data_IF_598328603808
#
_entry.id   IF_598328603808
#
_cell.length_a   1.000
_cell.length_b   1.000
_cell.length_c   1.000
_cell.angle_alpha   90.00
_cell.angle_beta   90.00
_cell.angle_gamma   90.00
#
_symmetry.space_group_name_H-M   'P 1'
#
loop_
_entity.id
_entity.type
_entity.pdbx_description
1 polymer ?
#
# COMPACT_ATOMS: atom_id res chain seq x y z
N UNK A 1 -62.75 63.03 -17.79
CA UNK A 1 -62.45 61.85 -16.85
C UNK A 1 -61.56 61.36 -17.62
N UNK A 2 -60.89 61.43 -17.07
CA UNK A 2 -59.00 60.70 -17.63
C UNK A 2 -58.80 59.38 -16.74
N UNK A 3 -58.53 58.27 -17.91
CA UNK A 3 -58.90 56.81 -17.20
C UNK A 3 -57.43 56.58 -17.35
N UNK A 4 -56.62 56.63 -16.16
CA UNK A 4 -55.19 55.92 -15.55
C UNK A 4 -55.13 54.54 -16.09
N UNK A 5 -54.20 54.19 -16.81
CA UNK A 5 -53.77 52.60 -17.04
C UNK A 5 -52.76 52.10 -16.54
N UNK A 6 -52.86 51.37 -15.63
CA UNK A 6 -51.76 51.01 -14.64
C UNK A 6 -51.40 49.54 -15.28
N UNK A 7 -49.50 49.53 -16.01
CA UNK A 7 -49.00 48.93 -16.20
C UNK A 7 -48.54 48.08 -15.29
N UNK A 8 -48.73 46.79 -15.06
CA UNK A 8 -48.09 45.95 -13.99
C UNK A 8 -46.67 45.50 -14.57
N UNK A 9 -45.30 45.77 -14.05
CA UNK A 9 -44.30 45.28 -14.15
C UNK A 9 -43.95 44.06 -14.06
N UNK A 10 -43.74 43.08 -14.49
CA UNK A 10 -43.59 41.36 -13.71
C UNK A 10 -41.76 41.45 -13.57
N UNK A 11 -41.43 41.57 -12.66
CA UNK A 11 -39.89 41.13 -12.16
C UNK A 11 -39.93 39.67 -12.07
N UNK A 12 -39.40 39.25 -13.39
CA UNK A 12 -39.08 37.59 -13.60
C UNK A 12 -37.34 37.57 -12.81
N UNK A 13 -37.24 37.04 -11.17
CA UNK A 13 -35.86 37.03 -10.80
C UNK A 13 -35.40 35.81 -11.15
N UNK A 14 -34.69 35.79 -12.52
CA UNK A 14 -33.43 34.91 -12.93
C UNK A 14 -32.80 34.26 -11.58
N UNK A 15 -33.12 33.15 -11.26
CA UNK A 15 -32.56 32.15 -10.14
C UNK A 15 -31.33 32.20 -10.73
N UNK A 16 -30.31 32.47 -10.09
CA UNK A 16 -28.80 31.72 -10.20
C UNK A 16 -28.67 30.80 -9.54
N UNK A 17 -27.89 29.88 -10.50
CA UNK A 17 -27.86 27.99 -9.89
C UNK A 17 -26.86 28.58 -8.42
N UNK A 18 -27.10 27.80 -7.42
CA UNK A 18 -27.22 27.82 -6.03
C UNK A 18 -25.82 26.48 -6.59
N UNK A 19 -25.10 27.16 -6.96
CA UNK A 19 -23.75 25.92 -6.90
C UNK A 19 -23.72 25.14 -5.28
N UNK A 20 -24.13 24.04 -5.82
CA UNK A 20 -23.80 22.89 -4.63
C UNK A 20 -22.89 22.69 -3.74
N UNK A 21 -22.60 23.16 -2.12
CA UNK A 21 -21.95 22.64 -1.79
C UNK A 21 -21.15 21.28 -1.49
N UNK A 22 -20.34 20.88 -2.11
CA UNK A 22 -20.00 19.58 -2.14
C UNK A 22 -19.67 18.89 -1.16
N UNK A 23 -20.78 17.75 -1.34
CA UNK A 23 -20.58 17.02 0.36
C UNK A 23 -18.75 16.64 1.17
N UNK A 24 -18.84 17.00 2.28
CA UNK A 24 -17.28 16.49 2.47
C UNK A 24 -16.80 15.41 2.34
N UNK A 25 -15.84 15.15 2.09
CA UNK A 25 -15.67 13.60 2.10
C UNK A 25 -15.53 12.78 3.25
N UNK A 26 -15.79 11.49 3.09
CA UNK A 26 -16.81 10.58 3.88
C UNK A 26 -15.42 9.77 4.81
N UNK A 27 -13.99 10.49 4.02
CA UNK A 27 -13.14 9.47 4.92
C UNK A 27 -11.43 10.27 4.22
N UNK A 28 -10.97 10.53 5.27
CA UNK A 28 -9.67 11.16 5.08
C UNK A 28 -8.08 10.33 4.84
N UNK A 29 -7.84 10.18 3.15
CA UNK A 29 -6.66 9.33 3.53
C UNK A 29 -5.27 10.05 4.18
N UNK A 30 -4.75 9.19 5.32
CA UNK A 30 -3.83 9.77 6.40
C UNK A 30 -2.62 9.86 5.75
N UNK A 31 -1.59 10.67 6.03
CA UNK A 31 -0.43 11.03 5.04
C UNK A 31 0.20 9.48 5.39
N UNK A 32 1.17 9.31 5.11
CA UNK A 32 2.63 8.31 4.46
C UNK A 32 3.61 9.33 6.47
N UNK A 33 3.44 10.12 6.43
CA UNK A 33 4.82 10.02 7.60
C UNK A 33 6.00 10.46 7.00
N UNK A 34 5.98 10.12 6.09
CA UNK A 34 7.62 10.04 5.15
C UNK A 34 8.03 11.60 5.55
N UNK A 35 9.42 12.19 6.18
CA UNK A 35 9.81 13.49 6.14
C UNK A 35 10.98 13.67 5.22
N UNK A 36 11.60 12.38 4.84
CA UNK A 36 12.84 12.42 4.05
C UNK A 36 12.97 12.35 2.66
N UNK A 37 13.56 13.52 1.84
CA UNK A 37 13.87 13.28 0.58
C UNK A 37 14.97 12.35 0.36
N UNK A 38 15.19 11.34 -0.83
CA UNK A 38 16.24 10.72 -1.43
C UNK A 38 16.41 10.47 -2.78
N UNK A 39 17.58 10.45 -3.36
CA UNK A 39 17.74 10.05 -4.62
C UNK A 39 17.86 8.58 -5.12
N UNK A 40 18.38 8.24 -5.75
CA UNK A 40 18.41 6.62 -5.99
C UNK A 40 19.18 6.26 -4.75
N UNK A 41 19.95 6.41 -3.88
CA UNK A 41 20.74 5.52 -3.08
C UNK A 41 20.23 6.10 -1.50
N UNK A 42 20.48 7.81 -1.23
CA UNK A 42 20.54 8.22 -0.11
C UNK A 42 19.51 9.04 0.13
N UNK A 43 19.85 10.07 1.02
CA UNK A 43 19.24 11.00 1.79
C UNK A 43 19.38 12.30 0.94
N UNK A 44 18.53 12.98 0.98
CA UNK A 44 19.00 14.33 0.16
C UNK A 44 18.57 15.43 0.68
N UNK A 45 19.05 16.65 0.68
CA UNK A 45 18.05 17.97 1.44
C UNK A 45 16.65 17.99 0.30
N UNK A 46 15.70 18.74 0.77
CA UNK A 46 13.99 18.60 -0.03
C UNK A 46 14.82 19.56 -1.51
N UNK A 47 14.48 18.66 -2.61
CA UNK A 47 14.69 19.41 -4.36
C UNK A 47 14.01 20.64 -4.21
N UNK A 48 14.07 21.34 -5.11
CA UNK A 48 13.14 22.61 -5.59
C UNK A 48 12.64 22.22 -6.48
N UNK A 49 11.53 22.72 -6.91
CA UNK A 49 11.06 22.73 -8.44
C UNK A 49 12.00 22.65 -9.62
N UNK A 50 11.36 21.81 -10.06
CA UNK A 50 12.75 21.43 -11.58
C UNK A 50 13.89 20.97 -11.30
N UNK A 51 14.11 20.79 -10.29
CA UNK A 51 14.84 19.91 -9.53
C UNK A 51 15.55 18.55 -9.95
N UNK A 52 16.12 17.55 -10.30
CA UNK A 52 15.81 16.55 -10.13
C UNK A 52 15.45 15.70 -8.79
N UNK A 53 14.57 14.31 -8.67
CA UNK A 53 13.75 14.39 -7.53
C UNK A 53 12.71 15.08 -6.83
N UNK A 54 12.18 16.25 -7.25
CA UNK A 54 11.61 17.02 -7.09
C UNK A 54 10.09 15.97 -7.32
N UNK A 55 9.05 16.67 -6.12
CA UNK A 55 7.59 16.07 -5.77
C UNK A 55 7.53 14.51 -5.16
N UNK A 56 8.64 14.26 -4.30
CA UNK A 56 8.55 13.08 -3.49
C UNK A 56 7.62 13.40 -2.40
N UNK A 57 7.10 12.18 -1.80
CA UNK A 57 5.99 12.19 -1.08
C UNK A 57 6.18 13.28 0.77
N UNK A 58 7.47 13.41 1.40
CA UNK A 58 8.19 14.32 2.14
C UNK A 58 7.93 15.32 1.72
N UNK A 59 7.74 16.07 0.91
CA UNK A 59 7.13 17.24 -0.02
C UNK A 59 5.80 17.59 0.03
N UNK A 60 4.60 16.92 0.21
CA UNK A 60 3.24 16.69 0.59
C UNK A 60 2.71 16.12 1.93
N UNK A 61 2.11 17.12 2.65
CA UNK A 61 2.03 17.04 3.96
C UNK A 61 0.58 17.32 3.98
N UNK A 62 -0.54 16.95 4.12
CA UNK A 62 -2.06 17.38 3.90
C UNK A 62 -2.71 16.64 5.00
N UNK A 63 -2.51 15.57 5.74
CA UNK A 63 -3.13 14.76 7.07
C UNK A 63 -2.34 13.81 7.16
N UNK A 64 -1.73 14.79 8.36
CA UNK A 64 -0.29 14.29 8.94
C UNK A 64 -1.12 13.09 10.46
N UNK A 65 -0.50 11.95 10.40
CA UNK A 65 -1.24 11.09 11.67
C UNK A 65 -1.68 12.04 12.68
N UNK A 66 -2.84 11.76 13.49
CA UNK A 66 -3.30 12.11 14.74
C UNK A 66 -3.62 11.27 15.53
N UNK A 67 -3.43 10.58 16.53
CA UNK A 67 -3.79 9.70 17.29
C UNK A 67 -4.40 10.27 18.92
N UNK A 68 -4.92 9.83 19.44
CA UNK A 68 -6.14 9.99 20.86
C UNK A 68 -5.96 8.14 21.66
N UNK A 69 -4.66 8.44 22.61
CA UNK A 69 -4.69 7.42 23.32
C UNK A 69 -6.71 7.13 24.15
N UNK A 70 -6.93 5.77 24.44
CA UNK A 70 -8.18 5.72 25.36
C UNK A 70 -7.49 5.97 26.94
N UNK A 71 -9.32 6.29 27.33
CA UNK A 71 -8.51 6.37 28.87
C UNK A 71 -8.25 5.51 29.94
N UNK A 72 -8.74 4.15 29.33
CA UNK A 72 -8.62 2.78 29.54
C UNK A 72 -6.77 1.99 29.31
N UNK A 73 -6.09 3.02 28.30
CA UNK A 73 -5.23 2.55 28.00
C UNK A 73 -5.47 1.60 27.09
N UNK A 74 -6.71 0.83 26.71
CA UNK A 74 -6.97 -0.23 25.82
C UNK A 74 -6.93 0.11 23.81
N UNK A 75 -7.21 1.57 23.68
CA UNK A 75 -7.77 1.85 22.53
C UNK A 75 -6.99 3.10 21.67
N UNK A 76 -6.97 2.86 20.79
CA UNK A 76 -5.74 4.30 20.17
C UNK A 76 -7.45 4.71 19.10
N UNK A 77 -7.89 6.08 19.45
CA UNK A 77 -9.04 6.63 18.15
C UNK A 77 -7.95 7.84 17.35
N UNK A 78 -7.97 7.28 16.00
CA UNK A 78 -6.86 8.46 14.71
C UNK A 78 -8.27 9.29 14.78
N UNK A 79 -7.57 10.50 14.70
CA UNK A 79 -8.41 11.55 14.86
C UNK A 79 -8.92 12.11 13.46
N UNK A 80 -8.36 11.57 12.15
CA UNK A 80 -8.18 11.67 11.00
C UNK A 80 -9.45 10.71 10.07
N UNK A 81 -9.43 9.77 10.63
CA UNK A 81 -10.57 8.70 10.16
C UNK A 81 -11.39 8.46 10.55
N UNK A 82 -11.44 8.81 11.80
CA UNK A 82 -12.60 8.25 12.95
C UNK A 82 -12.52 7.02 13.22
N UNK A 83 -11.53 6.11 12.75
CA UNK A 83 -11.30 4.83 13.15
C UNK A 83 -11.15 4.52 14.64
N UNK A 84 -11.21 3.77 15.47
CA UNK A 84 -10.73 3.11 16.52
C UNK A 84 -10.71 2.14 16.68
N UNK A 85 -8.88 1.60 16.99
CA UNK A 85 -8.18 0.60 16.97
C UNK A 85 -8.51 0.08 18.34
N UNK A 86 -8.03 -1.28 18.45
CA UNK A 86 -6.98 -1.87 19.82
C UNK A 86 -6.13 -1.32 19.74
N UNK A 87 -5.29 -1.28 20.73
CA UNK A 87 -3.75 -0.74 20.86
C UNK A 87 -2.90 -1.80 21.16
N UNK A 88 -3.44 -2.82 21.11
CA UNK A 88 -2.59 -4.09 21.41
C UNK A 88 -3.19 -5.02 20.72
N UNK A 89 -2.41 -6.59 19.78
CA UNK A 89 -2.88 -7.47 19.25
C UNK A 89 -2.28 -8.36 19.96
N UNK A 90 -1.89 -8.22 21.38
CA UNK A 90 -2.15 -8.87 23.17
C UNK A 90 -3.66 -9.47 23.60
N UNK A 91 -3.54 -11.27 22.79
CA UNK A 91 -4.49 -12.27 23.46
C UNK A 91 -4.58 -12.61 24.47
N UNK A 92 -3.72 -12.87 25.32
CA UNK A 92 -3.41 -13.49 26.45
C UNK A 92 -3.18 -12.69 27.74
N UNK A 93 -2.80 -11.11 27.75
CA UNK A 93 -3.02 -10.30 28.16
C UNK A 93 -1.95 -10.12 29.52
N UNK A 94 -0.88 -10.84 28.79
CA UNK A 94 0.74 -10.65 29.45
C UNK A 94 1.63 -9.50 29.38
N UNK A 95 1.02 -8.38 28.29
CA UNK A 95 1.79 -7.01 28.44
C UNK A 95 2.86 -7.93 27.17
N UNK A 96 3.02 -8.70 26.83
CA UNK A 96 4.17 -9.19 25.92
C UNK A 96 3.61 -9.88 24.50
N UNK A 97 3.92 -9.36 23.45
CA UNK A 97 3.74 -9.78 21.86
C UNK A 97 4.58 -10.67 21.70
N UNK A 98 3.92 -12.07 21.40
CA UNK A 98 4.88 -13.14 21.41
C UNK A 98 3.82 -13.90 20.18
N UNK A 99 4.84 -15.31 19.79
CA UNK A 99 4.01 -16.18 18.82
C UNK A 99 2.32 -16.79 18.80
N UNK A 100 2.48 -16.22 20.48
CA UNK A 100 1.41 -17.12 21.09
C UNK A 100 0.39 -15.88 20.83
N UNK A 101 0.44 -14.83 20.62
CA UNK A 101 -1.18 -13.54 20.56
C UNK A 101 -0.91 -13.69 18.72
N UNK A 102 -0.48 -14.70 17.90
CA UNK A 102 -1.19 -14.89 16.49
C UNK A 102 -2.02 -15.68 16.69
N UNK A 103 -3.37 -15.42 15.37
CA UNK A 103 -4.33 -15.88 15.52
C UNK A 103 -4.47 -16.74 14.23
N UNK A 104 -4.95 -17.69 14.06
CA UNK A 104 -5.52 -18.44 12.34
C UNK A 104 -6.65 -17.44 12.39
N UNK A 105 -7.07 -17.73 10.84
CA UNK A 105 -7.95 -16.94 10.26
C UNK A 105 -9.38 -17.02 11.18
N UNK A 106 -9.58 -18.25 11.47
CA UNK A 106 -10.82 -18.75 12.20
C UNK A 106 -11.23 -18.11 13.65
N UNK A 107 -9.70 -18.09 14.10
CA UNK A 107 -9.91 -17.54 15.56
C UNK A 107 -9.91 -15.63 14.86
N UNK A 108 -9.05 -15.40 14.34
CA UNK A 108 -9.27 -13.99 14.15
C UNK A 108 -10.41 -13.25 13.45
N UNK A 109 -11.05 -14.11 12.78
CA UNK A 109 -13.13 -14.07 12.60
C UNK A 109 -13.79 -13.82 14.03
N UNK A 110 -13.46 -14.97 14.88
CA UNK A 110 -14.21 -15.16 15.72
C UNK A 110 -13.71 -13.66 17.34
N UNK A 111 -12.48 -13.08 16.58
CA UNK A 111 -12.18 -12.15 18.04
C UNK A 111 -12.95 -11.08 18.34
N UNK A 112 -13.44 -10.35 17.05
CA UNK A 112 -14.73 -9.24 17.12
C UNK A 112 -16.18 -9.49 18.22
N UNK A 113 -16.31 -10.69 18.16
CA UNK A 113 -17.73 -11.07 18.62
C UNK A 113 -17.17 -11.12 20.33
N UNK A 114 -15.74 -11.62 20.66
CA UNK A 114 -15.00 -12.18 21.91
C UNK A 114 -15.03 -10.45 22.62
N UNK A 115 -14.61 -8.95 21.54
CA UNK A 115 -14.55 -7.91 22.41
C UNK A 115 -15.73 -7.42 22.07
N UNK A 116 -16.81 -6.79 21.73
CA UNK A 116 -18.05 -6.89 21.95
C UNK A 116 -19.15 -7.21 23.20
N UNK A 117 -18.82 -8.69 23.10
CA UNK A 117 -19.30 -9.75 24.26
C UNK A 117 -19.02 -9.09 25.65
N UNK A 118 -17.46 -8.78 25.81
CA UNK A 118 -16.94 -8.30 26.76
C UNK A 118 -17.07 -6.42 26.97
N UNK A 119 -17.70 -5.80 26.23
CA UNK A 119 -17.98 -4.64 25.87
C UNK A 119 -16.12 -3.97 25.73
N UNK A 120 -14.79 -4.55 25.39
CA UNK A 120 -13.64 -4.18 25.27
C UNK A 120 -13.64 -2.38 24.75
N UNK A 121 -13.23 -1.74 25.98
CA UNK A 121 -12.86 -0.16 25.56
C UNK A 121 -13.92 0.79 25.69
N UNK A 122 -15.40 -0.16 25.99
CA UNK A 122 -16.37 0.30 26.19
C UNK A 122 -17.37 0.17 25.08
N UNK A 123 -17.07 -0.76 23.96
CA UNK A 123 -17.54 -0.46 23.15
C UNK A 123 -17.70 -1.76 22.59
N UNK A 124 -19.03 -1.92 21.84
CA UNK A 124 -19.70 -3.44 21.25
C UNK A 124 -19.95 -3.39 19.63
N UNK A 125 -19.22 -2.93 18.62
CA UNK A 125 -19.25 -2.50 17.17
C UNK A 125 -17.76 -2.72 16.77
N UNK A 126 -16.83 -3.60 17.24
CA UNK A 126 -15.81 -4.01 17.14
C UNK A 126 -15.77 -4.88 16.05
N UNK A 127 -14.60 -4.75 14.73
CA UNK A 127 -14.69 -6.00 13.46
C UNK A 127 -13.15 -6.35 13.21
N UNK A 128 -13.07 -6.95 12.13
CA UNK A 128 -11.74 -7.01 11.61
C UNK A 128 -11.89 -5.70 10.65
N UNK A 129 -10.44 -5.37 10.52
CA UNK A 129 -10.27 -3.97 9.67
C UNK A 129 -10.31 -4.46 8.15
N UNK A 130 -11.09 -3.68 7.07
CA UNK A 130 -10.55 -3.99 5.72
C UNK A 130 -9.02 -4.12 5.18
N UNK A 131 -8.45 -4.15 4.09
CA UNK A 131 -7.40 -3.50 3.99
C UNK A 131 -7.00 -2.38 3.81
N UNK A 132 -7.84 -2.22 3.39
CA UNK A 132 -7.67 0.15 3.33
C UNK A 132 -7.37 0.83 4.92
N UNK A 133 -8.73 0.03 5.39
CA UNK A 133 -8.19 0.42 7.10
C UNK A 133 -7.40 -0.22 7.46
N UNK A 134 -6.39 -1.06 7.67
CA UNK A 134 -5.43 -1.97 8.46
C UNK A 134 -4.31 -1.30 7.40
N UNK A 135 -4.20 -0.74 6.45
CA UNK A 135 -3.29 0.22 5.77
C UNK A 135 -3.04 1.55 5.98
N UNK A 136 -4.22 2.39 6.81
CA UNK A 136 -4.25 3.87 7.16
C UNK A 136 -3.01 3.89 8.48
N UNK A 137 -2.54 2.71 9.02
CA UNK A 137 -2.05 2.67 10.50
C UNK A 137 -0.27 2.84 9.87
N UNK A 138 -0.34 2.30 8.13
CA UNK A 138 0.99 2.40 7.83
C UNK A 138 2.19 3.69 8.20
N UNK A 139 3.25 3.61 8.52
CA UNK A 139 4.38 4.94 8.78
C UNK A 139 5.56 4.75 8.08
N UNK A 140 5.42 5.23 6.93
CA UNK A 140 6.81 5.12 5.78
C UNK A 140 7.99 5.54 6.62
N UNK A 141 8.10 6.47 7.96
CA UNK A 141 9.34 6.29 8.66
C UNK A 141 9.97 5.00 9.67
N UNK A 142 9.39 4.19 9.24
CA UNK A 142 10.10 2.41 9.45
C UNK A 142 11.06 2.40 8.68
N UNK A 143 11.50 1.82 9.09
CA UNK A 143 13.07 0.94 8.33
C UNK A 143 13.00 -0.58 7.94
N UNK A 144 13.09 -0.75 6.64
CA UNK A 144 13.14 -2.28 6.25
C UNK A 144 14.45 -2.96 6.69
N UNK A 145 13.66 -4.07 7.03
CA UNK A 145 15.08 -4.81 7.66
C UNK A 145 15.61 -5.91 7.00
N UNK A 146 14.97 -5.81 5.77
CA UNK A 146 15.81 -6.16 4.74
C UNK A 146 17.49 -5.91 3.90
N UNK A 147 18.44 -7.09 4.61
CA UNK A 147 19.71 -6.32 3.94
C UNK A 147 20.69 -6.96 5.03
N UNK A 148 22.05 -6.36 5.64
CA UNK A 148 22.86 -7.21 6.00
C UNK A 148 22.76 -7.01 7.71
N UNK A 149 21.49 -6.44 8.35
CA UNK A 149 21.50 -6.54 9.53
C UNK A 149 21.28 -7.51 10.72
N UNK A 150 21.08 -9.17 9.74
CA UNK A 150 20.81 -10.11 10.57
C UNK A 150 19.31 -10.00 11.46
N UNK A 151 19.99 -11.03 12.74
CA UNK A 151 18.65 -10.82 13.79
C UNK A 151 18.30 -9.37 14.79
N UNK A 152 19.99 -8.07 14.92
CA UNK A 152 19.64 -7.24 15.22
C UNK A 152 18.43 -5.97 15.17
N UNK A 153 17.13 -5.64 15.55
CA UNK A 153 16.48 -4.81 15.93
C UNK A 153 16.49 -4.01 16.48
N UNK A 154 17.46 -3.58 17.14
CA UNK A 154 17.89 -2.42 17.80
C UNK A 154 17.98 -1.18 17.60
N UNK A 155 18.18 -1.19 15.74
CA UNK A 155 18.02 0.13 15.02
C UNK A 155 17.03 0.11 13.72
N UNK A 156 16.41 -0.72 14.45
CA UNK A 156 14.58 -0.97 13.05
C UNK A 156 14.05 0.15 13.94
N UNK A 157 12.73 0.64 12.99
CA UNK A 157 11.53 1.25 13.21
C UNK A 157 10.62 0.55 12.97
N UNK A 158 9.44 0.17 13.64
CA UNK A 158 8.38 -0.69 12.68
C UNK A 158 7.63 0.66 12.05
N UNK A 159 6.82 0.01 11.18
CA UNK A 159 6.36 0.92 9.62
C UNK A 159 5.19 1.32 10.41
N UNK A 160 4.92 1.25 11.45
CA UNK A 160 3.49 1.43 12.50
C UNK A 160 3.91 2.38 13.75
N UNK A 161 2.96 3.12 14.02
CA UNK A 161 3.41 4.66 15.28
C UNK A 161 3.75 3.72 16.45
N UNK A 162 5.06 3.36 17.12
CA UNK A 162 4.94 2.84 18.64
C UNK A 162 4.47 3.61 19.81
N UNK A 163 4.23 4.88 19.60
CA UNK A 163 3.85 5.58 20.96
C UNK A 163 2.55 5.77 21.30
N UNK A 164 1.34 4.79 20.03
CA UNK A 164 0.24 4.72 20.35
C UNK A 164 0.10 2.92 19.91
N UNK A 165 0.64 2.29 19.08
CA UNK A 165 0.27 0.86 19.33
C UNK A 165 1.21 -0.01 19.86
N UNK A 166 1.22 -1.11 20.21
CA UNK A 166 2.35 -2.12 21.06
C UNK A 166 2.32 -2.75 19.42
N UNK A 167 4.05 -3.21 19.49
CA UNK A 167 4.20 -3.95 18.08
C UNK A 167 5.55 -4.93 18.66
N UNK A 168 6.16 -5.78 17.93
CA UNK A 168 7.06 -6.56 18.30
C UNK A 168 7.15 -7.35 17.00
N UNK A 169 8.77 -6.99 16.41
CA UNK A 169 9.26 -8.02 15.73
C UNK A 169 9.02 -9.89 15.81
N UNK A 170 9.31 -10.62 15.24
CA UNK A 170 9.67 -12.06 14.81
C UNK A 170 10.65 -12.65 15.61
N UNK A 171 10.49 -13.57 17.18
CA UNK A 171 11.56 -13.30 17.72
C UNK A 171 12.10 -14.96 17.21
N UNK A 172 13.75 -14.53 16.66
CA UNK A 172 14.46 -15.76 16.21
C UNK A 172 14.92 -16.72 16.98
N UNK A 173 14.73 -16.39 18.63
CA UNK A 173 15.25 -17.58 19.23
C UNK A 173 14.28 -18.32 19.45
N UNK A 174 12.60 -18.01 19.39
CA UNK A 174 11.31 -19.13 19.07
C UNK A 174 11.35 -19.79 17.65
N UNK A 175 12.33 -19.35 16.53
CA UNK A 175 12.27 -19.99 15.61
C UNK A 175 11.48 -19.04 14.15
N UNK A 176 11.21 -18.00 14.80
CA UNK A 176 10.79 -16.67 13.88
C UNK A 176 12.06 -15.87 12.89
N UNK A 177 11.49 -15.40 11.58
CA UNK A 177 12.66 -14.34 11.34
C UNK A 177 11.71 -12.92 11.88
N UNK A 178 12.63 -12.06 11.65
CA UNK A 178 12.43 -10.90 12.18
C UNK A 178 11.30 -9.88 11.20
N UNK A 179 10.78 -10.55 10.61
CA UNK A 179 9.64 -9.99 9.78
C UNK A 179 8.63 -10.93 9.63
N UNK A 180 8.74 -11.79 10.74
CA UNK A 180 7.24 -12.45 11.08
C UNK A 180 6.68 -11.84 12.27
N UNK A 181 6.13 -10.53 11.47
CA UNK A 181 5.06 -9.38 12.07
C UNK A 181 3.90 -9.04 11.33
N UNK A 182 3.39 -10.10 10.89
CA UNK A 182 2.13 -10.34 9.76
C UNK A 182 0.92 -9.72 10.56
N UNK A 183 0.58 -8.77 10.15
CA UNK A 183 -1.05 -8.33 10.19
C UNK A 183 -2.49 -8.83 9.91
N UNK A 184 -3.15 -9.33 9.96
CA UNK A 184 -4.48 -9.66 9.31
C UNK A 184 -5.53 -8.67 9.24
N UNK A 185 -5.87 -8.98 7.67
CA UNK A 185 -6.98 -8.28 7.31
C UNK A 185 -8.50 -8.89 7.41
N UNK A 186 -9.48 -8.51 7.33
CA UNK A 186 -10.56 -9.09 7.02
C UNK A 186 -10.99 -9.27 5.22
N UNK A 187 -9.99 -9.13 4.37
CA UNK A 187 -10.14 -9.05 3.07
C UNK A 187 -9.30 -10.08 2.39
N UNK A 188 -9.64 -10.54 1.85
CA UNK A 188 -9.38 -12.11 1.01
C UNK A 188 -9.20 -12.02 -0.20
N UNK A 189 -8.06 -12.53 -0.85
CA UNK A 189 -7.46 -12.06 -2.14
C UNK A 189 -8.73 -13.05 -2.76
N UNK A 190 -9.39 -12.18 -4.28
CA UNK A 190 -10.09 -13.48 -5.07
C UNK A 190 -9.43 -14.27 -6.08
N UNK A 191 -7.93 -14.33 -6.15
CA UNK A 191 -7.16 -15.45 -6.86
C UNK A 191 -6.91 -16.15 -5.64
N UNK A 192 -6.13 -17.38 -6.40
CA UNK A 192 -5.41 -18.75 -5.47
C UNK A 192 -3.93 -18.38 -5.41
N UNK A 193 -3.77 -18.36 -4.55
CA UNK A 193 -1.79 -18.56 -4.76
C UNK A 193 -0.85 -19.41 -5.01
N UNK A 194 0.14 -19.51 -5.21
CA UNK A 194 1.27 -20.38 -5.93
C UNK A 194 1.04 -21.69 -5.48
N UNK A 195 0.55 -22.12 -4.15
CA UNK A 195 0.49 -23.52 -4.24
C UNK A 195 -1.08 -23.53 -3.85
N UNK A 196 -2.09 -23.02 -5.05
CA UNK A 196 -3.69 -23.30 -4.43
C UNK A 196 -4.35 -23.16 -3.78
N UNK A 197 -4.03 -22.21 -2.69
CA UNK A 197 -4.57 -22.05 -1.52
C UNK A 197 -4.96 -20.38 -1.08
N UNK A 198 -6.19 -20.88 -0.46
CA UNK A 198 -6.99 -19.49 0.04
C UNK A 198 -5.74 -18.19 0.04
N UNK A 199 -5.97 -16.76 -0.17
CA UNK A 199 -5.03 -15.90 0.52
C UNK A 199 -6.12 -15.27 1.28
N UNK A 200 -4.95 -14.47 2.19
CA UNK A 200 -5.41 -12.76 2.98
C UNK A 200 -4.72 -11.97 3.02
N UNK A 201 -5.13 -10.80 2.73
CA UNK A 201 -4.40 -9.95 2.69
C UNK A 201 -4.25 -9.51 4.15
N UNK A 202 -2.85 -8.87 4.17
CA UNK A 202 -2.38 -8.25 5.49
C UNK A 202 -1.66 -7.03 5.09
N UNK A 203 -1.14 -6.80 6.17
CA UNK A 203 -0.15 -5.23 6.50
C UNK A 203 0.87 -5.88 7.15
N UNK A 204 2.15 -6.26 7.11
CA UNK A 204 3.49 -6.55 7.60
C UNK A 204 4.03 -4.88 8.06
N UNK A 205 4.21 -5.00 9.56
CA UNK A 205 4.59 -3.39 10.09
C UNK A 205 5.58 -3.73 10.33
N UNK A 206 6.46 -4.86 9.97
CA UNK A 206 8.28 -4.98 10.34
C UNK A 206 8.72 -4.59 9.03
N UNK A 207 8.26 -5.10 7.92
CA UNK A 207 9.23 -4.24 6.82
C UNK A 207 8.22 -3.89 5.94
N UNK A 208 7.02 -3.14 6.38
CA UNK A 208 6.07 -2.35 5.32
C UNK A 208 5.78 -2.47 4.39
N UNK A 209 5.25 -3.75 3.99
CA UNK A 209 4.51 -4.19 2.72
C UNK A 209 3.01 -4.79 3.21
N UNK A 210 2.15 -4.83 2.02
CA UNK A 210 1.16 -5.44 1.96
C UNK A 210 1.33 -6.71 0.76
N UNK A 211 0.87 -7.86 1.82
CA UNK A 211 0.81 -9.17 0.80
C UNK A 211 -0.45 -9.97 1.08
N UNK A 212 -0.25 -10.93 -0.09
CA UNK A 212 -1.62 -11.82 -0.23
C UNK A 212 -0.78 -13.02 0.46
N UNK A 213 -1.18 -13.41 1.83
CA UNK A 213 -0.50 -14.20 2.30
C UNK A 213 -1.48 -15.84 2.18
N UNK A 214 -0.59 -17.04 1.82
CA UNK A 214 -1.60 -18.00 1.76
C UNK A 214 -2.02 -18.49 3.42
N UNK A 215 -2.82 -18.97 3.45
CA UNK A 215 -3.44 -19.61 5.12
C UNK A 215 -3.13 -20.61 5.03
N UNK A 216 -2.31 -21.25 4.60
CA UNK A 216 -1.66 -22.29 5.37
C UNK A 216 0.08 -22.10 4.95
N UNK A 217 1.05 -23.05 5.78
CA UNK A 217 2.34 -22.92 5.51
C UNK A 217 2.76 -23.71 4.59
N UNK A 218 3.43 -23.79 4.09
CA UNK A 218 3.98 -24.78 3.09
C UNK A 218 3.92 -26.09 3.53
N UNK A 219 3.46 -27.09 2.11
CA UNK A 219 2.81 -28.47 2.99
C UNK A 219 1.44 -28.68 3.20
N UNK A 220 0.91 -27.72 3.74
CA UNK A 220 -1.09 -27.43 3.84
C UNK A 220 -1.01 -28.08 5.22
N UNK A 221 -0.30 -28.46 6.48
CA UNK A 221 -0.64 -28.93 7.37
C UNK A 221 -1.29 -28.16 8.32
N UNK A 222 -0.36 -26.86 8.55
CA UNK A 222 -0.40 -25.99 9.88
C UNK A 222 -1.02 -24.69 8.77
N UNK A 223 -2.05 -24.41 9.79
CA UNK A 223 -2.56 -22.93 9.12
C UNK A 223 -1.73 -21.62 10.06
N UNK A 224 -1.31 -20.40 8.91
CA UNK A 224 -0.47 -20.21 9.52
C UNK A 224 -1.86 -18.93 10.28
N UNK A 225 -0.26 -18.05 11.03
CA UNK A 225 -0.73 -17.49 12.54
C UNK A 225 -0.51 -15.87 12.27
N UNK A 226 -1.19 -14.88 12.84
CA UNK A 226 -1.62 -13.57 12.36
C UNK A 226 -1.41 -12.54 13.34
N UNK A 227 -0.74 -11.78 13.87
CA UNK A 227 -1.27 -10.72 14.92
C UNK A 227 -3.04 -10.15 13.97
N UNK A 228 -3.79 -9.46 15.08
CA UNK A 228 -4.92 -9.00 14.68
C UNK A 228 -5.08 -7.72 15.69
N UNK A 229 -5.65 -6.31 14.80
CA UNK A 229 -5.90 -5.12 15.68
C UNK A 229 -7.42 -5.25 15.21
N UNK A 230 -8.36 -5.30 15.99
CA UNK A 230 -9.57 -4.76 15.80
C UNK A 230 -9.94 -3.58 15.73
N UNK A 231 -10.85 -3.03 14.80
CA UNK A 231 -11.35 -1.47 14.49
C UNK A 231 -12.46 -1.40 14.82
N UNK A 232 -13.05 -0.15 14.93
CA UNK A 232 -14.40 0.39 14.69
C UNK A 232 -15.28 1.88 14.63
N UNK A 233 -15.67 2.11 14.24
CA UNK A 233 -16.25 3.39 13.54
C UNK A 233 -16.11 2.90 12.45
N UNK A 234 -16.53 4.52 11.93
CA UNK A 234 -16.35 5.02 10.33
C UNK A 234 -16.47 3.72 9.22
N UNK A 235 -17.96 2.82 9.47
CA UNK A 235 -17.56 1.84 7.87
C UNK A 235 -17.50 2.11 6.69
N UNK A 236 -17.87 3.46 6.26
CA UNK A 236 -17.27 3.99 4.92
C UNK A 236 -16.03 4.27 4.65
N UNK A 237 -15.09 3.83 5.64
CA UNK A 237 -13.80 4.26 5.42
C UNK A 237 -13.51 3.04 4.32
N UNK A 238 -12.21 3.88 3.21
CA UNK A 238 -12.11 3.17 1.88
C UNK A 238 -13.05 2.61 1.18
N UNK A 239 -14.18 2.94 1.06
CA UNK A 239 -15.49 3.35 0.32
C UNK A 239 -15.02 4.21 -0.54
N UNK A 240 -14.81 4.07 -2.04
CA UNK A 240 -14.56 5.15 -2.97
C UNK A 240 -16.07 5.47 -3.67
N UNK A 241 -16.43 6.79 -4.29
CA UNK A 241 -17.01 7.50 -4.30
C UNK A 241 -16.74 8.20 -5.96
N UNK A 242 -16.18 7.67 -7.08
CA UNK A 242 -15.81 7.63 -8.34
C UNK A 242 -16.67 8.63 -9.33
N UNK A 243 -16.49 9.73 -9.98
CA UNK A 243 -16.92 10.45 -10.20
C UNK A 243 -16.23 10.97 -11.30
N UNK A 244 -16.45 10.32 -12.84
CA UNK A 244 -15.88 10.72 -14.10
C UNK A 244 -16.28 12.20 -15.04
N UNK A 245 -15.55 12.90 -15.28
CA UNK A 245 -15.58 14.18 -15.71
C UNK A 245 -15.85 14.39 -17.23
N UNK A 246 -15.54 13.08 -17.65
CA UNK A 246 -15.84 13.48 -19.13
C UNK A 246 -14.30 13.85 -19.95
N UNK A 247 -13.37 14.28 -19.24
CA UNK A 247 -12.48 15.32 -19.77
C UNK A 247 -10.92 14.55 -19.58
N UNK A 248 -11.35 13.43 -19.08
CA UNK A 248 -9.83 12.90 -18.47
C UNK A 248 -9.36 12.67 -17.41
N UNK A 249 -10.19 13.10 -16.59
CA UNK A 249 -10.40 13.32 -15.25
C UNK A 249 -10.74 12.39 -14.63
N UNK A 250 -11.08 11.78 -13.22
CA UNK A 250 -11.79 11.29 -12.00
C UNK A 250 -11.55 11.91 -10.89
N UNK A 251 -12.94 12.14 -10.10
CA UNK A 251 -12.43 12.31 -9.06
C UNK A 251 -13.23 11.63 -7.79
N UNK A 252 -12.40 10.90 -6.81
CA UNK A 252 -13.19 10.43 -6.12
C UNK A 252 -13.42 11.70 -4.59
N UNK A 253 -15.10 11.32 -4.65
CA UNK A 253 -15.63 12.42 -4.09
C UNK A 253 -15.60 11.63 -2.38
N UNK A 254 -14.85 10.53 -2.21
CA UNK A 254 -15.45 10.24 -0.83
C UNK A 254 -13.56 10.18 -0.28
N UNK A 255 -12.73 10.59 -0.50
CA UNK A 255 -11.61 10.95 -0.23
C UNK A 255 -11.10 12.63 -0.55
N UNK A 256 -11.66 12.97 -1.63
CA UNK A 256 -11.15 14.87 -1.96
C UNK A 256 -9.95 14.70 -3.03
N UNK A 257 -9.95 13.70 -3.69
CA UNK A 257 -8.64 13.03 -4.26
C UNK A 257 -9.26 13.22 -6.08
N UNK A 258 -8.39 13.93 -6.96
CA UNK A 258 -8.52 13.90 -8.47
C UNK A 258 -7.49 13.04 -8.92
N UNK A 259 -8.17 12.12 -9.80
CA UNK A 259 -6.58 11.42 -10.81
C UNK A 259 -6.80 11.37 -12.06
N UNK A 260 -5.79 11.30 -12.82
CA UNK A 260 -5.91 10.89 -14.05
C UNK A 260 -6.68 9.77 -14.11
N UNK A 261 -7.27 9.49 -15.72
CA UNK A 261 -8.41 8.55 -15.82
C UNK A 261 -7.13 7.09 -16.51
N UNK A 262 -6.50 8.21 -17.16
CA UNK A 262 -5.51 7.01 -17.87
C UNK A 262 -4.05 7.20 -16.88
N UNK A 263 -3.15 6.20 -17.11
CA UNK A 263 -2.02 6.11 -16.59
C UNK A 263 -0.71 6.95 -17.96
N UNK A 264 0.09 6.41 -17.73
CA UNK A 264 1.09 7.05 -18.54
C UNK A 264 1.90 6.47 -19.70
N UNK A 265 1.23 5.60 -20.18
CA UNK A 265 1.26 4.24 -21.41
C UNK A 265 2.60 3.46 -21.21
N UNK A 266 3.12 3.91 -20.49
CA UNK A 266 4.35 3.15 -20.45
C UNK A 266 5.26 3.35 -18.86
N UNK A 267 5.92 1.87 -18.70
CA UNK A 267 7.18 2.19 -17.68
C UNK A 267 8.43 3.46 -17.85
N UNK A 268 8.49 3.61 -16.27
CA UNK A 268 9.52 4.48 -16.47
C UNK A 268 10.70 4.32 -15.38
N UNK A 269 11.26 4.24 -15.07
CA UNK A 269 12.33 4.55 -13.81
C UNK A 269 11.57 5.23 -12.58
N UNK A 270 12.14 5.55 -11.20
CA UNK A 270 11.15 6.37 -10.26
C UNK A 270 11.70 8.07 -10.34
N UNK A 271 13.14 8.23 -10.89
CA UNK A 271 13.42 9.48 -11.20
C UNK A 271 12.57 10.40 -12.25
N UNK A 272 12.48 9.39 -13.63
CA UNK A 272 12.19 9.30 -14.71
C UNK A 272 10.38 9.95 -14.10
N UNK A 273 9.82 9.17 -13.87
CA UNK A 273 8.91 9.39 -13.53
C UNK A 273 8.77 10.50 -12.48
N UNK A 274 8.90 11.18 -11.16
CA UNK A 274 9.34 12.28 -11.66
C UNK A 274 9.25 13.49 -12.04
N UNK A 275 10.13 13.35 -12.75
CA UNK A 275 10.39 14.60 -14.20
C UNK A 275 9.45 14.23 -14.69
N UNK A 276 8.48 13.39 -15.31
CA UNK A 276 7.42 13.53 -16.18
C UNK A 276 6.45 13.93 -15.16
N UNK A 277 6.03 13.98 -14.21
CA UNK A 277 4.78 14.18 -13.12
C UNK A 277 5.26 16.19 -13.37
N UNK A 278 6.70 16.46 -13.41
CA UNK A 278 6.83 17.86 -13.49
C UNK A 278 6.77 18.41 -14.88
N UNK A 279 6.58 17.65 -15.77
CA UNK A 279 6.93 17.87 -17.12
C UNK A 279 4.84 18.09 -17.44
N UNK A 280 4.30 17.04 -16.87
CA UNK A 280 2.98 16.81 -17.30
C UNK A 280 1.95 18.22 -16.47
N UNK A 281 2.88 19.21 -15.36
CA UNK A 281 2.52 20.46 -14.78
C UNK A 281 2.49 21.80 -15.57
N UNK A 282 3.95 21.26 -16.23
CA UNK A 282 4.47 22.75 -16.97
C UNK A 282 3.68 22.40 -18.50
N UNK A 283 2.94 21.34 -19.06
CA UNK A 283 1.90 21.15 -20.18
C UNK A 283 0.39 21.75 -19.95
N UNK A 284 0.46 21.64 -18.25
CA UNK A 284 -0.63 22.23 -17.96
C UNK A 284 -1.73 20.57 -18.54
N UNK A 285 -1.29 19.95 -18.18
CA UNK A 285 -2.09 18.54 -17.96
C UNK A 285 -3.36 18.10 -17.94
N UNK A 286 -4.67 17.87 -18.74
CA UNK A 286 -5.85 18.27 -18.08
C UNK A 286 -6.13 19.61 -17.91
N UNK A 287 -5.75 20.26 -17.96
CA UNK A 287 -5.98 21.86 -17.51
C UNK A 287 -5.73 22.27 -15.96
N UNK A 288 -4.75 20.91 -15.57
CA UNK A 288 -4.06 21.59 -14.10
C UNK A 288 -2.26 21.23 -14.30
N UNK A 289 -1.60 21.86 -13.35
CA UNK A 289 -0.36 22.48 -12.85
C UNK A 289 0.14 21.93 -11.59
N UNK A 290 -0.56 21.17 -10.61
CA UNK A 290 -0.75 20.64 -9.23
C UNK A 290 -0.80 18.97 -9.65
N UNK A 291 -0.61 18.58 -10.53
CA UNK A 291 -0.65 16.84 -10.58
C UNK A 291 0.73 16.74 -9.51
N UNK A 292 0.68 15.67 -8.88
CA UNK A 292 2.05 15.20 -8.04
C UNK A 292 1.55 13.34 -8.17
N UNK A 293 2.81 12.89 -8.39
CA UNK A 293 3.13 10.82 -8.13
C UNK A 293 2.68 10.91 -6.60
N UNK A 294 1.37 10.19 -6.70
CA UNK A 294 0.92 9.59 -5.33
C UNK A 294 1.43 9.25 -4.11
N UNK A 295 0.99 9.44 -3.07
CA UNK A 295 1.64 8.63 -2.07
C UNK A 295 0.98 6.99 -2.17
N UNK A 296 1.89 6.45 -0.96
CA UNK A 296 1.41 4.81 -1.42
C UNK A 296 0.16 4.45 -0.64
N UNK A 297 -0.51 5.14 0.49
CA UNK A 297 -1.49 5.58 0.50
C UNK A 297 -2.90 5.38 -0.24
N UNK A 298 -2.08 6.75 -0.66
CA UNK A 298 -3.29 7.34 -1.32
C UNK A 298 -3.58 6.23 -3.12
N UNK A 299 -2.19 5.84 -3.83
CA UNK A 299 -2.05 5.08 -5.03
C UNK A 299 -3.52 3.53 -3.96
N UNK A 300 -2.66 2.91 -3.10
CA UNK A 300 -3.59 1.78 -2.17
C UNK A 300 -4.74 2.00 -2.35
N UNK A 301 -5.57 3.41 -2.18
CA UNK A 301 -6.88 3.56 -2.17
C UNK A 301 -7.92 3.60 -3.00
N UNK A 302 -6.99 3.37 -3.99
CA UNK A 302 -7.49 2.94 -5.42
C UNK A 302 -7.59 1.69 -5.92
N UNK A 303 -7.48 0.40 -5.26
CA UNK A 303 -7.67 -0.43 -5.02
C UNK A 303 -8.82 -1.43 -5.07
N UNK A 304 -9.00 -2.13 -6.15
CA UNK A 304 -10.34 -3.22 -6.17
C UNK A 304 -10.29 -4.14 -5.65
N UNK A 305 -10.37 -4.56 -4.47
CA UNK A 305 -9.71 -5.94 -4.02
C UNK A 305 -10.60 -7.17 -4.13
N UNK A 306 -11.83 -6.70 -5.24
CA UNK A 306 -12.73 -7.84 -5.75
C UNK A 306 -12.59 -7.94 -7.25
N UNK A 307 -11.13 -7.64 -7.69
CA UNK A 307 -11.10 -7.87 -8.90
C UNK A 307 -8.94 -8.51 -9.22
N UNK A 308 -9.07 -9.16 -10.05
CA UNK A 308 -7.93 -9.75 -10.62
C UNK A 308 -7.86 -10.29 -12.10
N UNK A 309 -6.38 -10.20 -12.72
CA UNK A 309 -6.17 -10.61 -13.49
C UNK A 309 -6.44 -12.30 -13.98
N UNK A 310 -6.54 -13.28 -12.92
CA UNK A 310 -6.56 -14.16 -12.69
C UNK A 310 -8.18 -14.55 -12.80
N UNK A 311 -8.84 -13.82 -12.05
CA UNK A 311 -10.32 -14.10 -11.50
C UNK A 311 -11.22 -13.82 -12.65
N UNK A 312 -11.52 -12.40 -12.70
CA UNK A 312 -11.87 -11.23 -13.33
C UNK A 312 -11.50 -10.24 -15.22
N UNK A 313 -10.23 -11.23 -15.29
CA UNK A 313 -9.50 -10.83 -16.24
C UNK A 313 -9.33 -9.11 -16.55
N UNK A 314 -9.39 -8.85 -15.48
CA UNK A 314 -8.64 -7.20 -14.96
C UNK A 314 -8.52 -6.86 -14.26
N UNK A 315 -7.37 -4.93 -14.54
CA UNK A 315 -6.76 -4.57 -12.92
C UNK A 315 -7.69 -4.70 -11.96
N UNK A 316 -7.27 -4.16 -10.61
CA UNK A 316 -7.82 -4.53 -9.62
C UNK A 316 -8.12 -3.03 -9.14
N UNK A 317 -8.92 -2.35 -10.09
CA UNK A 317 -9.03 -1.05 -9.68
C UNK A 317 -10.36 -0.84 -10.40
N UNK A 318 -11.35 0.21 -10.37
CA UNK A 318 -12.58 0.34 -10.91
C UNK A 318 -12.33 0.75 -12.46
N UNK A 319 -13.42 0.47 -13.27
CA UNK A 319 -13.50 0.13 -14.77
C UNK A 319 -13.26 1.81 -15.33
N UNK A 320 -13.85 3.00 -14.57
CA UNK A 320 -13.49 4.06 -15.21
C UNK A 320 -11.80 4.26 -15.26
N UNK A 321 -11.13 3.69 -14.53
CA UNK A 321 -10.26 3.99 -14.74
C UNK A 321 -8.82 3.05 -15.71
N UNK A 322 -8.66 3.96 -17.00
CA UNK A 322 -7.96 2.76 -17.96
C UNK A 322 -6.71 3.13 -17.37
N UNK A 323 -6.02 1.03 -17.39
CA UNK A 323 -4.87 0.96 -17.65
C UNK A 323 -4.43 0.01 -18.67
N UNK A 324 -3.19 0.15 -18.80
CA UNK A 324 -2.19 -0.04 -20.46
C UNK A 324 -1.92 -1.57 -19.84
N UNK A 325 -2.94 -2.67 -20.46
CA UNK A 325 -2.51 -3.66 -20.78
C UNK A 325 -0.95 -3.50 -21.16
N UNK A 326 -0.13 -4.93 -20.66
CA UNK A 326 1.48 -5.19 -21.43
C UNK A 326 1.17 -6.70 -21.16
N UNK A 327 2.31 -7.44 -22.20
CA UNK A 327 2.85 -8.54 -21.82
C UNK A 327 3.72 -8.99 -20.96
N UNK A 328 3.01 -9.54 -19.82
CA UNK A 328 4.53 -9.79 -18.80
C UNK A 328 5.50 -11.09 -18.70
N UNK A 329 6.78 -10.74 -17.90
CA UNK A 329 7.63 -11.67 -17.72
C UNK A 329 7.49 -13.57 -18.23
N UNK A 330 5.99 -13.68 -18.15
CA UNK A 330 5.35 -14.97 -18.46
C UNK A 330 4.77 -15.14 -19.76
N UNK A 331 4.64 -13.89 -20.65
CA UNK A 331 3.99 -13.72 -21.72
C UNK A 331 2.25 -13.72 -21.68
N UNK A 332 1.93 -13.54 -20.36
CA UNK A 332 0.78 -13.41 -20.34
C UNK A 332 0.15 -11.96 -20.12
N UNK A 333 -1.10 -11.39 -20.46
CA UNK A 333 -1.82 -10.27 -20.63
C UNK A 333 -1.73 -9.95 -18.92
N UNK A 334 -1.45 -8.95 -18.26
CA UNK A 334 -1.23 -8.19 -17.32
C UNK A 334 -1.37 -7.02 -17.34
N UNK A 335 -1.31 -5.90 -15.83
CA UNK A 335 -1.23 -4.90 -15.47
C UNK A 335 -0.36 -4.32 -14.82
N UNK A 336 -0.11 -2.69 -14.78
CA UNK A 336 0.94 -2.01 -13.97
C UNK A 336 0.98 -2.24 -12.98
N UNK A 337 2.53 -2.24 -12.48
CA UNK A 337 2.66 -1.88 -10.78
C UNK A 337 3.22 -0.21 -11.40
N UNK A 338 1.92 0.28 -10.19
CA UNK A 338 2.30 1.87 -10.51
C UNK A 338 3.09 2.47 -9.38
N UNK A 339 3.83 3.44 -9.62
CA UNK A 339 4.92 4.09 -8.82
C UNK A 339 4.48 4.89 -7.85
N UNK A 340 4.78 4.59 -6.45
CA UNK A 340 3.97 6.19 -5.46
C UNK A 340 5.95 7.12 -5.31
N UNK A 341 5.24 8.21 -4.92
CA UNK A 341 6.12 9.54 -4.57
C UNK A 341 6.91 8.80 -2.79
N UNK A 342 6.59 7.63 -2.46
CA UNK A 342 6.51 7.51 -1.47
C UNK A 342 8.54 6.55 -1.29
N UNK A 343 9.25 6.43 -0.69
CA UNK A 343 10.81 5.95 -0.38
C UNK A 343 10.34 4.66 0.20
N UNK A 344 10.99 3.38 0.55
CA UNK A 344 11.16 2.33 0.95
C UNK A 344 12.44 2.09 1.56
N UNK A 345 12.58 3.44 2.73
CA UNK A 345 13.99 3.19 3.13
C UNK A 345 14.38 2.22 4.18
N UNK A 346 15.73 1.65 3.75
CA UNK A 346 15.90 0.58 4.73
C UNK A 346 17.48 0.78 5.25
N UNK A 347 18.23 -0.14 6.02
CA UNK A 347 19.85 0.10 6.25
C UNK A 347 21.00 0.89 5.55
N UNK A 348 20.25 0.86 4.46
CA UNK A 348 21.68 1.19 3.49
C UNK A 348 21.20 2.56 2.72
N UNK A 349 20.00 3.03 2.79
CA UNK A 349 19.26 4.53 2.56
C UNK A 349 18.33 3.82 1.90
N UNK A 350 17.90 5.05 1.22
CA UNK A 350 17.01 4.97 0.15
C UNK A 350 16.87 4.83 -1.25
N UNK A 351 17.99 3.42 -1.87
CA UNK A 351 17.79 3.06 -2.89
C UNK A 351 16.27 2.20 -3.82
N UNK A 352 14.92 2.38 -3.12
CA UNK A 352 13.95 1.62 -3.07
C UNK A 352 13.12 2.85 -3.14
N UNK A 353 11.54 2.60 -4.07
CA UNK A 353 10.55 2.94 -3.94
C UNK A 353 9.48 2.37 -3.94
N UNK A 354 8.69 2.27 -3.68
CA UNK A 354 6.82 1.19 -3.32
C UNK A 354 6.40 1.63 -4.31
N UNK A 355 5.70 0.91 -4.62
CA UNK A 355 4.36 0.73 -6.05
C UNK A 355 3.15 -0.41 -4.98
N UNK A 356 2.33 -0.18 -5.73
CA UNK A 356 0.99 -1.00 -5.82
C UNK A 356 0.92 -1.65 -6.73
N UNK A 357 0.37 -2.68 -6.98
CA UNK A 357 0.24 -4.07 -8.02
C UNK A 357 -0.84 -3.85 -8.64
N UNK A 358 -1.55 -3.47 -9.69
CA UNK A 358 -2.98 -3.19 -10.13
C UNK A 358 -3.03 -4.94 -10.59
N UNK A 359 -2.04 -5.33 -11.38
CA UNK A 359 -1.76 -6.65 -12.05
C UNK A 359 -1.29 -7.57 -10.72
N UNK A 360 -0.76 -8.83 -11.46
CA UNK A 360 -0.20 -9.89 -10.36
C UNK A 360 0.75 -9.35 -9.75
N UNK A 361 0.95 -9.58 -8.37
CA UNK A 361 2.19 -9.13 -7.61
C UNK A 361 2.73 -10.90 -8.12
N UNK A 362 3.96 -10.69 -8.68
CA UNK A 362 4.17 -12.10 -9.42
C UNK A 362 5.62 -12.17 -8.76
N UNK A 363 6.41 -13.62 -8.79
CA UNK A 363 7.19 -14.13 -8.60
C UNK A 363 7.53 -15.45 -9.37
N UNK A 364 9.30 -15.37 -9.14
CA UNK A 364 9.45 -16.32 -9.94
C UNK A 364 10.27 -17.61 -8.82
N UNK A 365 8.51 -18.42 -8.77
CA UNK A 365 8.96 -19.61 -7.46
C UNK A 365 10.19 -20.88 -8.00
N UNK A 366 10.77 -20.93 -7.50
CA UNK A 366 11.91 -22.35 -7.54
C UNK A 366 11.08 -23.50 -6.96
N UNK A 367 11.35 -24.89 -7.89
CA UNK A 367 10.89 -25.91 -7.12
C UNK A 367 11.43 -26.15 -5.66
N UNK A 368 12.54 -26.04 -5.32
CA UNK A 368 12.63 -25.96 -3.67
C UNK A 368 11.91 -25.37 -2.60
N UNK A 369 11.68 -24.01 -3.34
CA UNK A 369 10.85 -22.82 -2.73
C UNK A 369 9.13 -23.52 -2.22
N UNK A 370 8.84 -24.18 -3.57
CA UNK A 370 7.32 -25.09 -3.35
C UNK A 370 7.29 -26.43 -2.60
N UNK A 371 8.67 -26.70 -2.23
CA UNK A 371 8.27 -28.37 -1.74
C UNK A 371 8.63 -28.28 0.54
N UNK A 372 8.34 -26.51 0.59
CA UNK A 372 8.68 -26.71 2.18
C UNK A 372 9.48 -26.67 3.14
N UNK A 373 10.69 -27.26 1.87
CA UNK A 373 12.05 -27.64 3.05
C UNK A 373 12.25 -26.77 3.60
N UNK A 374 13.19 -26.11 4.64
CA UNK A 374 13.74 -24.92 5.43
C UNK A 374 14.37 -24.52 4.40
N UNK A 375 14.30 -23.06 4.79
CA UNK A 375 15.03 -22.00 3.62
C UNK A 375 16.61 -22.42 4.28
N UNK A 376 17.43 -22.96 2.99
CA UNK A 376 18.46 -23.23 3.23
C UNK A 376 19.46 -21.91 3.48
N UNK A 377 20.01 -21.41 4.54
CA UNK A 377 20.65 -20.23 4.68
C UNK A 377 21.31 -19.74 3.20
N UNK A 378 20.59 -18.92 2.74
CA UNK A 378 20.94 -17.91 1.70
C UNK A 378 21.59 -16.85 2.39
N UNK A 379 22.45 -16.79 2.95
CA UNK A 379 22.93 -15.02 3.63
C UNK A 379 23.57 -14.49 1.78
N UNK A 380 22.21 -13.44 1.26
CA UNK A 380 22.51 -13.06 0.29
C UNK A 380 20.97 -11.93 0.05
N UNK A 381 21.01 -11.36 1.23
CA UNK A 381 20.25 -9.64 0.91
C UNK A 381 21.20 -8.94 0.35
N UNK A 382 21.76 -9.24 -0.47
CA UNK A 382 22.84 -7.89 -1.19
C UNK A 382 21.72 -6.25 -1.16
N UNK A 383 22.27 -4.87 -0.91
CA UNK A 383 21.62 -3.74 -0.63
C UNK A 383 21.04 -3.65 -1.90
N UNK A 384 20.09 -2.45 -1.74
CA UNK A 384 19.37 -2.07 -2.64
C UNK A 384 20.02 -1.26 -3.61
N UNK A 385 19.29 -1.68 -4.99
CA UNK A 385 20.50 -1.44 -6.38
C UNK A 385 21.48 0.10 -6.13
N UNK A 386 22.66 -0.12 -5.97
CA UNK A 386 23.42 1.42 -6.29
C UNK A 386 24.63 0.78 -5.57
N UNK A 387 25.74 0.21 -5.28
CA UNK A 387 27.00 -0.72 -5.52
C UNK A 387 27.26 -0.98 -6.53
N UNK A 388 28.81 -0.58 -7.52
CA UNK A 388 29.05 -0.85 -8.62
C UNK A 388 29.19 -2.48 -8.63
N UNK A 389 29.43 -3.33 -9.65
CA UNK A 389 29.40 -4.69 -9.68
C UNK A 389 30.61 -5.44 -8.38
N UNK A 390 30.58 -5.31 -7.32
CA UNK A 390 31.40 -6.14 -6.51
C UNK A 390 31.34 -7.44 -6.88
N UNK A 391 32.20 -8.39 -7.10
CA UNK A 391 32.03 -9.91 -7.26
C UNK A 391 31.07 -10.28 -6.55
N UNK A 392 29.89 -10.70 -6.00
CA UNK A 392 28.29 -10.73 -5.81
C UNK A 392 27.83 -11.77 -6.23
N UNK A 393 28.79 -12.90 -7.02
CA UNK A 393 28.62 -14.16 -7.86
C UNK A 393 28.37 -15.59 -6.99
N UNK A 394 28.53 -14.94 -5.45
CA UNK A 394 28.54 -16.30 -4.21
C UNK A 394 26.98 -16.05 -4.43
N UNK A 395 25.80 -16.29 -4.82
CA UNK A 395 24.20 -17.12 -4.18
C UNK A 395 23.05 -16.56 -5.55
N UNK A 396 23.84 -16.24 -6.20
CA UNK A 396 22.31 -16.60 -7.61
C UNK A 396 22.90 -18.00 -7.82
N UNK A 397 21.21 -18.18 -8.10
CA UNK A 397 21.31 -19.75 -8.53
C UNK A 397 22.16 -19.88 -9.94
N UNK A 398 23.14 -20.57 -10.24
CA UNK A 398 23.38 -20.98 -11.62
C UNK A 398 22.29 -20.90 -12.79
N UNK A 399 22.35 -20.29 -13.62
CA UNK A 399 21.87 -20.19 -15.26
C UNK A 399 21.58 -21.45 -15.26
N UNK A 400 21.32 -22.28 -14.56
CA UNK A 400 21.46 -23.82 -15.38
C UNK A 400 20.18 -24.78 -14.37
N UNK A 401 19.31 -25.35 -14.84
CA UNK A 401 18.38 -26.36 -14.75
C UNK A 401 17.30 -26.22 -13.82
N UNK A 402 17.00 -25.53 -13.28
CA UNK A 402 15.67 -25.29 -12.16
C UNK A 402 14.43 -24.93 -12.70
N UNK A 403 13.41 -25.42 -12.77
CA UNK A 403 12.32 -25.56 -13.71
C UNK A 403 11.76 -24.23 -12.74
N UNK A 404 11.61 -22.76 -12.77
CA UNK A 404 10.71 -21.91 -12.09
C UNK A 404 9.78 -21.45 -12.63
N UNK A 405 8.19 -21.48 -11.69
CA UNK A 405 7.41 -21.12 -12.60
C UNK A 405 6.55 -19.40 -11.39
N UNK A 406 6.38 -18.42 -12.74
CA UNK A 406 5.75 -18.02 -12.66
C UNK A 406 4.74 -17.91 -12.37
N UNK A 407 4.12 -17.39 -11.24
CA UNK A 407 2.83 -17.38 -10.37
C UNK A 407 2.67 -15.76 -9.23
N UNK A 408 1.39 -15.21 -9.25
CA UNK A 408 1.28 -14.43 -8.47
C UNK A 408 1.28 -14.89 -6.99
N UNK A 409 1.93 -14.12 -6.33
CA UNK A 409 2.77 -14.70 -5.17
C UNK A 409 1.98 -13.71 -3.90
N UNK A 410 1.62 -12.91 -4.31
CA UNK A 410 1.09 -11.52 -3.52
C UNK A 410 -0.24 -10.99 -3.57
N UNK A 411 -1.05 -11.73 -4.65
CA UNK A 411 -2.26 -11.16 -5.31
C UNK A 411 -1.87 -9.76 -6.04
N UNK A 412 -3.16 -8.85 -7.21
CA UNK A 412 -3.55 -8.01 -7.17
C UNK A 412 -4.08 -7.13 -6.07
N UNK A 413 -3.48 -6.13 -6.11
CA UNK A 413 -3.37 -5.07 -4.89
C UNK A 413 -2.12 -4.83 -3.62
N UNK A 414 -1.45 -5.80 -3.82
CA UNK A 414 0.11 -5.72 -3.08
C UNK A 414 0.66 -4.93 -3.27
N UNK A 415 1.40 -4.14 -1.88
CA UNK A 415 2.33 -3.19 -2.22
C UNK A 415 3.75 -3.85 -1.93
N UNK A 416 4.51 -3.23 -2.59
CA UNK A 416 5.88 -4.14 -3.00
C UNK A 416 6.92 -2.75 -2.80
N UNK A 417 7.92 -2.82 -3.12
CA UNK A 417 9.41 -1.93 -3.24
C UNK A 417 10.01 -2.61 -4.67
N UNK A 418 10.56 -1.59 -5.67
CA UNK A 418 11.24 -1.93 -6.53
C UNK A 418 12.91 -1.06 -6.56
N UNK A 419 13.67 -1.41 -7.05
CA UNK A 419 14.73 -0.34 -7.05
C UNK A 419 14.60 1.05 -7.84
N UNK A 420 14.41 2.48 -7.10
CA UNK A 420 14.18 3.36 -8.10
C UNK A 420 15.23 3.36 -9.55
N UNK A 421 16.48 2.86 -9.82
CA UNK A 421 17.06 2.90 -11.10
C UNK A 421 17.56 0.83 -10.94
N UNK A 422 18.39 1.44 -12.57
CA UNK A 422 19.02 -0.18 -12.84
C UNK A 422 19.03 -0.94 -13.76
N UNK A 423 18.75 -2.18 -14.02
CA UNK A 423 18.66 -3.13 -15.14
C UNK A 423 17.94 -3.76 -14.54
N UNK A 424 16.54 -4.40 -14.91
CA UNK A 424 16.00 -5.47 -14.46
C UNK A 424 16.14 -6.98 -14.90
N UNK A 425 16.80 -7.31 -16.06
CA UNK A 425 17.51 -7.77 -16.90
C UNK A 425 18.86 -8.56 -15.76
N UNK A 426 19.28 -7.88 -14.50
CA UNK A 426 20.07 -8.42 -13.82
C UNK A 426 19.36 -9.26 -12.77
N UNK A 427 18.31 -9.32 -12.78
CA UNK A 427 17.18 -9.78 -11.66
C UNK A 427 15.93 -10.98 -12.76
N UNK A 428 16.60 -11.92 -13.21
CA UNK A 428 16.20 -12.61 -13.95
C UNK A 428 14.96 -13.92 -13.66
N UNK A 429 15.25 -14.08 -12.34
CA UNK A 429 14.43 -14.84 -11.39
C UNK A 429 13.99 -14.29 -10.33
N UNK A 430 13.79 -12.54 -10.88
CA UNK A 430 13.42 -11.80 -9.47
C UNK A 430 14.62 -11.69 -7.95
N UNK A 431 13.94 -11.39 -7.03
CA UNK A 431 14.22 -11.01 -5.60
C UNK A 431 14.04 -11.48 -4.48
N UNK A 432 14.85 -12.20 -3.33
CA UNK A 432 14.44 -12.70 -2.17
C UNK A 432 13.96 -14.25 -2.47
N UNK A 433 13.13 -14.85 -1.60
CA UNK A 433 12.87 -16.39 -1.16
C UNK A 433 11.61 -16.53 -2.40
N UNK A 434 10.62 -15.78 -2.62
CA UNK A 434 9.50 -15.79 -3.26
C UNK A 434 10.22 -15.33 -5.08
N UNK A 435 11.21 -15.35 -5.47
CA UNK A 435 11.74 -14.64 -6.69
C UNK A 435 10.93 -13.65 -7.17
N UNK A 436 10.48 -12.33 -6.23
CA UNK A 436 9.73 -11.57 -6.48
C UNK A 436 10.30 -10.98 -7.89
N UNK A 437 9.07 -10.84 -8.78
CA UNK A 437 9.95 -9.75 -10.29
C UNK A 437 9.96 -8.46 -10.12
N UNK A 438 11.38 -7.78 -10.47
CA UNK A 438 11.61 -6.71 -10.49
C UNK A 438 11.97 -5.95 -11.75
N UNK A 439 10.80 -4.71 -11.71
CA UNK A 439 10.61 -4.18 -13.13
C UNK A 439 11.11 -2.83 -13.21
N UNK A 440 11.36 -2.17 -12.08
CA UNK A 440 12.24 -0.74 -12.40
C UNK A 440 11.49 0.48 -12.85
N UNK A 441 11.05 -0.36 -14.02
CA UNK A 441 10.22 0.78 -14.97
C UNK A 441 8.79 0.19 -14.84
N UNK A 442 8.54 1.12 -13.89
CA UNK A 442 6.63 0.79 -13.23
C UNK A 442 5.83 2.23 -14.23
N UNK A 443 4.51 1.90 -13.91
CA UNK A 443 3.98 3.30 -14.57
C UNK A 443 3.61 4.45 -13.87
N UNK A 444 2.52 5.16 -13.98
CA UNK A 444 2.22 6.29 -13.50
C UNK A 444 1.65 6.74 -13.64
N UNK A 445 0.51 6.63 -12.21
CA UNK A 445 -0.82 7.48 -12.19
C UNK A 445 -0.67 8.84 -11.22
N UNK A 446 -1.47 10.06 -12.66
CA UNK A 446 -1.36 11.40 -11.51
C UNK A 446 -2.34 11.63 -10.48
N UNK A 447 -2.17 12.00 -9.60
CA UNK A 447 -3.72 12.50 -8.34
C UNK A 447 -2.78 14.04 -8.10
N UNK A 448 -3.90 14.98 -7.35
CA UNK A 448 -4.06 16.01 -7.29
C UNK A 448 -5.32 16.26 -6.41
N UNK A 449 -5.40 17.21 -5.30
CA UNK A 449 -6.44 17.60 -4.36
C UNK A 449 -7.54 17.82 -5.16
N UNK A 450 -8.30 17.75 -4.99
CA UNK A 450 -9.59 18.08 -5.52
C UNK A 450 -10.24 19.34 -5.08
N UNK A 451 -9.96 20.82 -5.30
CA UNK A 451 -10.67 22.05 -4.00
C UNK A 451 -12.37 21.60 -3.91
N UNK A 452 -12.40 21.83 -2.59
CA UNK A 452 -13.31 22.25 -2.22
C UNK A 452 -14.99 23.39 -2.35
N UNK A 453 -15.38 23.11 -3.23
CA UNK A 453 -16.13 24.28 -3.86
C UNK A 453 -17.12 25.13 -2.93
#
# INVERSE_FOLDING_TARGET
MKTFTKRLFSLVLAGLPVAGLGAAPSYTVVDTGQSKCYDNRQEIPPPKSGQPFFGQDAQFHHHPASYTLGADGLTVHDNNTGLTWQRSPDTDGDDRLTRHDKLTLAQAQALPAQLNASHFGGFEDWRLPTMKELYSLFDARGTDPSGPGGNDTSRLTPFIDTNYFQFAYGDPRSGERVIDSQYASGTKYVGQGAHGFDKLFGVNFADGRIKGYDLFLPGGRQEKTFFVLCVRGNPGYGTNDFHDHLDGTVSDRATGLMWSQSDSGQGMNWQDALAWVQGKNAEKFLGHQDWRLPNVKELQSLVDYSRSPDTTHSPAIDPLFHCTAFTNEAHQTDYPYYWSATTHAGFLGGGAAMYVAFGRAAGWMSPHGMSGGPPERRDGFGPGAGGPPGNDRQGQPEAGSGNYHYVDVHGAGAQRSDPKSGNAAMFPHGRGPQGDVIRISNYVRLVRDEPML
#
